data_IF_039808159132
#
_entry.id   IF_039808159132
#
_cell.length_a   1.000
_cell.length_b   1.000
_cell.length_c   1.000
_cell.angle_alpha   90.00
_cell.angle_beta   90.00
_cell.angle_gamma   90.00
#
_symmetry.space_group_name_H-M   'P 1'
#
loop_
_entity.id
_entity.type
_entity.pdbx_description
1 polymer ?
#
# COMPACT_ATOMS: atom_id res chain seq x y z
N UNK A 1 -11.26 -0.75 64.29
CA UNK A 1 -10.95 -1.29 63.02
C UNK A 1 -12.24 -1.79 61.87
N UNK A 2 -13.24 -2.10 61.97
CA UNK A 2 -14.11 -1.72 61.30
C UNK A 2 -14.08 -0.80 60.07
N UNK A 3 -13.56 0.27 60.50
CA UNK A 3 -13.22 1.48 59.38
C UNK A 3 -12.48 1.25 58.56
N UNK A 4 -11.38 0.91 59.18
CA UNK A 4 -10.50 0.77 58.68
C UNK A 4 -10.44 -0.41 57.42
N UNK A 5 -10.85 -1.75 57.79
CA UNK A 5 -11.22 -2.61 56.85
C UNK A 5 -12.63 -2.34 55.80
N UNK A 6 -13.27 -0.99 55.81
CA UNK A 6 -14.42 -0.87 55.02
C UNK A 6 -13.31 0.16 53.54
N UNK A 7 -12.54 1.03 54.33
CA UNK A 7 -11.31 1.34 53.92
C UNK A 7 -10.55 1.03 53.18
N UNK A 8 -10.46 -0.29 53.31
CA UNK A 8 -9.09 -1.17 52.90
C UNK A 8 -10.18 -1.95 51.46
N UNK A 9 -11.21 -2.39 52.00
CA UNK A 9 -12.07 -2.74 50.56
C UNK A 9 -12.68 -2.20 49.77
N UNK A 10 -12.80 -0.82 50.44
CA UNK A 10 -13.17 0.41 48.93
C UNK A 10 -12.03 0.58 48.16
N UNK A 11 -11.12 0.62 48.16
CA UNK A 11 -9.63 0.83 47.91
C UNK A 11 -9.51 -0.44 46.89
N UNK A 12 -9.78 -1.33 47.13
CA UNK A 12 -9.30 -3.14 46.36
C UNK A 12 -10.30 -2.76 45.13
N UNK A 13 -11.57 -2.04 45.20
CA UNK A 13 -13.08 -2.17 44.49
C UNK A 13 -12.28 -1.44 43.23
N UNK A 14 -11.96 -0.49 43.82
CA UNK A 14 -11.08 0.79 43.04
C UNK A 14 -10.35 0.43 42.31
N UNK A 15 -9.16 -0.17 42.27
CA UNK A 15 -8.12 -0.89 41.98
C UNK A 15 -8.20 -2.02 41.04
N UNK A 16 -9.14 -2.78 41.48
CA UNK A 16 -10.23 -4.11 40.47
C UNK A 16 -10.39 -3.11 39.24
N UNK A 17 -11.40 -2.31 39.65
CA UNK A 17 -12.11 -1.67 38.57
C UNK A 17 -10.99 -0.70 37.70
N UNK A 18 -10.15 -0.41 38.21
CA UNK A 18 -8.65 0.46 37.01
C UNK A 18 -8.37 -1.05 36.40
N UNK A 19 -8.31 -2.21 36.68
CA UNK A 19 -7.22 -3.05 35.92
C UNK A 19 -8.72 -3.67 34.52
N UNK A 20 -9.71 -3.71 35.14
CA UNK A 20 -10.72 -4.17 34.41
C UNK A 20 -11.73 -2.91 33.58
N UNK A 21 -10.82 -1.96 33.10
CA UNK A 21 -11.77 -0.87 32.44
C UNK A 21 -12.07 -1.80 30.53
N UNK A 22 -12.89 -1.49 30.29
CA UNK A 22 -13.40 -2.46 29.03
C UNK A 22 -12.41 -1.55 28.09
N UNK A 23 -12.30 -0.30 28.32
CA UNK A 23 -11.11 0.19 27.08
C UNK A 23 -10.05 -0.63 27.40
N UNK A 24 -9.58 -1.21 27.86
CA UNK A 24 -8.05 -1.89 28.23
C UNK A 24 -8.44 -2.74 27.11
N UNK A 25 -9.65 -3.81 26.90
CA UNK A 25 -9.68 -5.08 26.15
C UNK A 25 -9.84 -4.60 24.54
N UNK A 26 -10.46 -3.23 24.81
CA UNK A 26 -11.15 -2.73 23.54
C UNK A 26 -9.77 -2.31 22.81
N UNK A 27 -8.96 -1.73 23.12
CA UNK A 27 -7.36 -1.11 23.11
C UNK A 27 -6.63 -2.30 22.31
N UNK A 28 -6.16 -3.15 23.43
CA UNK A 28 -5.58 -4.72 22.97
C UNK A 28 -6.31 -5.49 21.61
N UNK A 29 -7.51 -5.81 21.48
CA UNK A 29 -7.82 -6.24 19.91
C UNK A 29 -7.45 -5.30 19.17
N UNK A 30 -8.00 -3.89 19.21
CA UNK A 30 -7.65 -2.93 18.04
C UNK A 30 -6.21 -2.80 17.38
N UNK A 31 -5.65 -2.81 19.01
CA UNK A 31 -3.84 -2.62 18.40
C UNK A 31 -3.22 -4.15 17.73
N UNK A 32 -3.92 -4.93 18.34
CA UNK A 32 -3.76 -6.69 17.35
C UNK A 32 -4.41 -6.56 15.62
N UNK A 33 -5.55 -5.51 15.57
CA UNK A 33 -5.92 -5.59 14.14
C UNK A 33 -5.13 -4.44 13.59
N UNK A 34 -5.04 -3.90 13.78
CA UNK A 34 -4.06 -2.50 13.35
C UNK A 34 -2.85 -2.94 12.93
N UNK A 35 -2.42 -3.57 13.55
CA UNK A 35 -1.10 -4.45 13.25
C UNK A 35 -0.93 -4.98 12.13
N UNK A 36 -2.22 -6.18 12.10
CA UNK A 36 -2.50 -6.99 10.71
C UNK A 36 -2.70 -5.87 9.45
N UNK A 37 -3.45 -5.04 9.84
CA UNK A 37 -3.56 -3.72 8.66
C UNK A 37 -2.30 -3.38 8.18
N UNK A 38 -1.25 -2.95 8.93
CA UNK A 38 0.18 -2.31 8.90
C UNK A 38 0.68 -3.13 8.12
N UNK A 39 0.61 -4.50 8.84
CA UNK A 39 1.40 -5.25 7.96
C UNK A 39 1.16 -5.92 6.45
N UNK A 40 -0.42 -6.17 6.70
CA UNK A 40 -1.06 -5.81 4.68
C UNK A 40 -0.52 -4.72 3.98
N UNK A 41 -0.71 -3.42 4.53
CA UNK A 41 0.40 -2.46 4.01
C UNK A 41 1.13 -2.43 3.77
N UNK A 42 1.99 -2.88 4.17
CA UNK A 42 3.69 -3.04 3.91
C UNK A 42 3.95 -3.79 2.56
N UNK A 43 2.70 -5.29 2.68
CA UNK A 43 2.90 -6.05 1.46
C UNK A 43 2.24 -5.24 0.20
N UNK A 44 1.34 -4.80 0.12
CA UNK A 44 0.27 -3.66 -1.04
C UNK A 44 1.49 -3.13 -1.53
N UNK A 45 2.17 -2.42 -0.31
CA UNK A 45 3.50 -1.30 -0.96
C UNK A 45 4.66 -1.92 -1.80
N UNK A 46 5.02 -3.05 -1.08
CA UNK A 46 5.93 -3.45 -2.01
C UNK A 46 5.37 -4.37 -3.33
N UNK A 47 4.44 -5.03 -3.39
CA UNK A 47 3.85 -4.94 -4.77
C UNK A 47 3.84 -3.73 -5.48
N UNK A 48 3.00 -2.76 -5.35
CA UNK A 48 3.09 -1.86 -5.79
C UNK A 48 4.47 -1.25 -6.35
N UNK A 49 5.74 -1.48 -5.63
CA UNK A 49 7.14 -0.97 -5.87
C UNK A 49 7.65 -2.23 -7.22
N UNK A 50 7.37 -3.24 -7.10
CA UNK A 50 7.40 -4.38 -7.75
C UNK A 50 7.05 -4.04 -9.41
N UNK A 51 5.34 -3.95 -9.08
CA UNK A 51 5.06 -3.58 -10.33
C UNK A 51 5.17 -1.99 -10.88
N UNK A 52 5.50 -0.89 -10.46
CA UNK A 52 6.40 0.14 -10.62
C UNK A 52 7.15 -0.04 -11.16
N UNK A 53 8.27 -1.01 -10.72
CA UNK A 53 9.42 -1.20 -11.74
C UNK A 53 9.28 -2.19 -12.90
N UNK A 54 8.42 -3.28 -12.82
CA UNK A 54 7.95 -3.99 -13.94
C UNK A 54 7.41 -2.49 -15.47
N UNK A 55 6.79 -1.60 -14.93
CA UNK A 55 6.25 -0.97 -15.91
C UNK A 55 7.43 -0.30 -16.20
N UNK A 56 8.08 0.54 -15.81
CA UNK A 56 9.61 1.11 -15.98
C UNK A 56 10.18 0.59 -16.96
N UNK A 57 10.38 -0.90 -16.83
CA UNK A 57 10.87 -1.76 -18.10
C UNK A 57 10.01 -2.25 -18.99
N UNK A 58 9.11 -2.51 -18.89
CA UNK A 58 8.10 -2.27 -20.15
C UNK A 58 8.25 -1.53 -20.87
N UNK A 59 7.52 -0.05 -20.37
CA UNK A 59 7.92 1.00 -21.23
C UNK A 59 9.17 1.35 -22.08
N UNK A 60 10.29 1.00 -21.17
CA UNK A 60 11.97 1.17 -21.53
C UNK A 60 11.74 0.36 -22.91
N UNK A 61 11.07 -1.20 -23.26
CA UNK A 61 11.44 -1.86 -24.15
C UNK A 61 10.52 -1.50 -25.24
N UNK A 62 9.36 -0.58 -24.92
CA UNK A 62 8.14 -0.52 -26.41
C UNK A 62 9.22 0.78 -26.93
N UNK A 63 9.97 1.72 -26.13
CA UNK A 63 10.66 2.61 -26.28
C UNK A 63 12.21 2.40 -27.28
N UNK A 64 12.34 1.43 -26.82
CA UNK A 64 13.54 1.10 -27.56
C UNK A 64 13.08 0.80 -29.15
N UNK A 65 12.12 -0.56 -29.23
CA UNK A 65 11.79 -1.15 -30.38
C UNK A 65 10.89 0.09 -31.25
N UNK A 66 10.44 0.90 -30.78
CA UNK A 66 9.80 2.40 -31.67
C UNK A 66 10.96 2.97 -32.20
N UNK A 67 12.03 3.74 -30.78
CA UNK A 67 13.21 4.02 -31.79
C UNK A 67 13.75 3.30 -32.81
N UNK A 68 14.07 2.31 -32.49
CA UNK A 68 14.46 1.03 -34.02
C UNK A 68 13.85 1.04 -34.95
N UNK A 69 12.23 1.11 -35.08
CA UNK A 69 11.54 1.66 -36.15
C UNK A 69 11.38 2.67 -37.01
N UNK A 70 11.66 3.58 -35.89
CA UNK A 70 11.85 5.33 -36.51
C UNK A 70 12.77 5.08 -37.45
N UNK A 71 14.18 4.60 -36.61
CA UNK A 71 15.15 5.09 -37.30
C UNK A 71 15.55 4.27 -38.78
N UNK A 72 15.04 2.79 -38.87
CA UNK A 72 15.27 2.12 -39.71
C UNK A 72 13.96 2.47 -40.97
N UNK A 73 12.94 3.36 -40.67
CA UNK A 73 12.16 3.71 -41.72
C UNK A 73 12.37 4.92 -41.88
N UNK A 74 12.72 5.73 -41.33
CA UNK A 74 13.86 7.10 -41.59
C UNK A 74 15.02 6.77 -42.60
N UNK A 75 15.81 5.95 -42.87
CA UNK A 75 16.58 5.25 -43.36
C UNK A 75 16.36 5.04 -44.78
N UNK A 76 15.57 4.00 -45.08
CA UNK A 76 14.38 4.06 -46.17
C UNK A 76 13.66 5.14 -47.02
N UNK A 77 13.06 6.27 -46.24
CA UNK A 77 12.21 7.16 -46.74
C UNK A 77 13.40 8.27 -47.31
N UNK A 78 14.33 8.42 -46.54
CA UNK A 78 15.92 8.97 -47.31
C UNK A 78 16.17 8.78 -48.68
N UNK A 79 16.34 7.21 -48.69
CA UNK A 79 16.41 6.61 -49.83
C UNK A 79 18.30 6.01 -49.54
N UNK A 80 18.27 6.09 -48.45
CA UNK A 80 19.78 5.07 -48.60
C UNK A 80 20.05 4.15 -48.06
N UNK A 81 19.07 2.98 -48.73
CA UNK A 81 19.48 1.74 -49.11
C UNK A 81 18.78 1.48 -50.41
N UNK A 82 20.27 1.16 -50.96
CA UNK A 82 19.95 1.52 -52.79
C UNK A 82 19.83 0.05 -53.19
N UNK A 83 20.20 -1.34 -52.18
CA UNK A 83 19.86 -2.62 -52.67
C UNK A 83 18.13 -3.15 -52.83
N UNK A 84 17.82 -2.98 -53.70
CA UNK A 84 16.30 -3.61 -53.84
C UNK A 84 15.96 -4.78 -52.55
N UNK A 85 17.06 -5.66 -52.89
CA UNK A 85 16.67 -6.78 -51.68
C UNK A 85 16.77 -6.32 -50.39
N UNK A 86 17.57 -5.55 -50.08
CA UNK A 86 17.89 -5.01 -48.75
C UNK A 86 17.04 -4.11 -48.32
N UNK A 87 16.13 -3.46 -49.58
CA UNK A 87 14.80 -2.53 -48.78
C UNK A 87 13.72 -3.75 -48.77
N UNK A 88 13.42 -4.40 -49.68
CA UNK A 88 12.02 -5.65 -49.46
C UNK A 88 12.60 -5.94 -47.59
N UNK A 89 13.88 -6.53 -47.52
CA UNK A 89 13.74 -7.00 -46.39
C UNK A 89 13.91 -6.26 -44.72
N UNK A 90 14.09 -4.69 -45.03
CA UNK A 90 13.76 -4.05 -44.04
C UNK A 90 12.58 -3.46 -44.26
N UNK A 91 11.78 -3.21 -45.26
CA UNK A 91 10.05 -3.08 -45.37
C UNK A 91 9.28 -4.39 -44.24
N UNK A 92 9.42 -5.38 -44.59
CA UNK A 92 9.39 -6.66 -44.16
C UNK A 92 9.69 -6.92 -42.25
N UNK A 93 11.25 -6.28 -42.04
CA UNK A 93 11.07 -5.90 -41.10
C UNK A 93 11.03 -4.73 -39.79
N UNK A 94 10.35 -3.57 -40.75
CA UNK A 94 9.53 -2.65 -40.06
C UNK A 94 7.93 -3.57 -39.83
N UNK A 95 7.47 -4.01 -40.33
CA UNK A 95 6.24 -4.98 -40.12
C UNK A 95 5.96 -5.78 -38.95
N UNK A 96 7.28 -6.01 -38.41
CA UNK A 96 7.62 -7.42 -37.35
C UNK A 96 7.66 -6.46 -36.61
N UNK A 97 8.92 -5.28 -36.49
CA UNK A 97 8.57 -3.94 -35.35
C UNK A 97 7.13 -3.96 -35.06
N UNK A 98 6.71 -3.26 -36.14
CA UNK A 98 5.23 -2.51 -35.46
C UNK A 98 4.43 -3.98 -35.03
N UNK A 99 4.38 -5.45 -34.88
CA UNK A 99 3.76 -6.35 -34.02
C UNK A 99 3.97 -6.68 -33.05
N UNK A 100 5.53 -6.52 -33.16
CA UNK A 100 6.59 -6.12 -31.61
C UNK A 100 5.85 -5.15 -30.62
N UNK A 101 5.28 -3.97 -31.42
CA UNK A 101 5.23 -2.84 -30.56
C UNK A 101 3.79 -2.82 -29.92
N UNK A 102 3.00 -3.39 -30.89
CA UNK A 102 1.33 -3.71 -30.47
C UNK A 102 1.75 -4.29 -28.86
N UNK A 103 2.08 -5.79 -29.47
CA UNK A 103 2.30 -6.23 -28.27
C UNK A 103 2.91 -6.16 -27.00
N UNK A 104 3.71 -4.97 -27.26
CA UNK A 104 4.36 -4.90 -25.89
C UNK A 104 4.05 -3.56 -25.15
N UNK A 105 2.90 -2.46 -26.34
CA UNK A 105 1.79 -1.68 -25.75
C UNK A 105 0.48 -3.02 -25.25
N UNK A 106 0.11 -3.60 -25.63
CA UNK A 106 -0.50 -4.31 -24.84
C UNK A 106 -0.30 -5.28 -23.45
N UNK A 107 0.66 -5.37 -23.49
CA UNK A 107 1.67 -6.08 -22.19
C UNK A 107 1.76 -4.80 -21.16
N UNK A 108 2.05 -3.25 -21.63
CA UNK A 108 2.27 -2.40 -20.89
C UNK A 108 0.94 -1.72 -20.24
N UNK A 109 -0.43 -1.69 -20.67
CA UNK A 109 -1.84 -1.73 -20.14
C UNK A 109 -1.77 -2.35 -19.02
N UNK A 110 -1.80 -3.83 -19.34
CA UNK A 110 -1.99 -4.67 -18.22
C UNK A 110 -1.30 -4.70 -17.40
N UNK A 111 0.14 -4.09 -16.91
CA UNK A 111 1.13 -4.01 -16.05
C UNK A 111 0.34 -2.74 -15.38
N UNK A 112 0.02 -1.79 -15.91
CA UNK A 112 -0.61 -0.42 -15.46
C UNK A 112 -2.28 -0.75 -15.25
N UNK A 113 -3.03 -1.47 -15.09
CA UNK A 113 -3.78 -1.91 -14.73
C UNK A 113 -4.30 -2.55 -13.07
N UNK A 114 -2.76 -3.56 -13.53
CA UNK A 114 -2.35 -4.25 -12.14
C UNK A 114 -1.65 -3.27 -10.88
N UNK A 115 -1.02 -2.43 -11.93
CA UNK A 115 -0.32 -1.14 -10.64
C UNK A 115 -1.52 -0.15 -10.15
N UNK A 116 -2.79 0.16 -11.14
CA UNK A 116 -3.54 0.73 -10.31
C UNK A 116 -4.68 0.14 -9.49
N UNK A 117 -4.88 -0.79 -9.68
CA UNK A 117 -5.08 -2.51 -8.52
C UNK A 117 -4.26 -2.13 -7.38
N UNK A 118 -3.34 -2.75 -7.08
CA UNK A 118 -2.55 -2.51 -6.39
C UNK A 118 -2.49 -1.33 -5.47
N UNK A 119 -2.02 0.30 -6.31
CA UNK A 119 -2.48 1.27 -5.89
C UNK A 119 -3.50 1.49 -5.10
N UNK A 120 -4.93 1.15 -5.61
CA UNK A 120 -6.28 1.38 -4.64
C UNK A 120 -5.68 0.71 -2.99
N UNK A 121 -5.84 -0.90 -3.63
CA UNK A 121 -5.36 -1.74 -2.32
C UNK A 121 -4.75 -1.00 -1.03
N UNK A 122 -3.91 -0.71 -1.75
CA UNK A 122 -2.81 0.13 -0.69
C UNK A 122 -3.26 1.43 0.18
N UNK A 123 -3.83 2.50 -1.00
CA UNK A 123 -4.79 3.47 -0.27
C UNK A 123 -5.70 3.08 0.63
N UNK A 124 -6.75 2.19 0.52
CA UNK A 124 -7.76 1.23 1.20
C UNK A 124 -7.02 0.78 2.49
N UNK A 125 -5.90 0.48 2.53
CA UNK A 125 -5.50 -0.37 4.06
C UNK A 125 -4.66 1.06 4.70
N UNK A 126 -4.03 2.08 4.28
CA UNK A 126 -3.36 2.89 4.70
C UNK A 126 -4.31 3.84 5.60
N UNK A 127 -5.87 4.25 4.66
CA UNK A 127 -6.97 4.61 5.35
C UNK A 127 -7.38 3.53 6.61
N UNK A 128 -7.57 2.58 6.05
CA UNK A 128 -7.90 1.59 7.54
C UNK A 128 -7.12 1.59 8.77
N UNK A 129 -5.57 1.45 8.53
CA UNK A 129 -4.49 1.86 9.49
C UNK A 129 -5.07 3.04 10.10
N UNK A 130 -4.80 4.77 9.46
CA UNK A 130 -5.24 5.42 9.91
C UNK A 130 -6.70 6.30 10.85
N UNK A 131 -7.80 5.01 10.26
CA UNK A 131 -9.20 5.21 11.30
C UNK A 131 -8.58 3.98 12.49
N UNK A 132 -7.91 3.27 12.43
CA UNK A 132 -7.62 2.71 13.84
C UNK A 132 -6.99 3.26 14.76
N UNK A 133 -5.74 4.16 14.05
CA UNK A 133 -5.21 4.77 15.10
C UNK A 133 -5.82 6.13 15.49
N UNK A 134 -6.92 6.61 14.84
CA UNK A 134 -7.58 7.47 15.82
C UNK A 134 -8.58 6.93 16.92
N UNK A 135 -9.44 5.76 16.21
CA UNK A 135 -9.83 5.13 17.11
C UNK A 135 -9.49 4.65 18.65
N UNK A 136 -7.90 3.95 18.17
CA UNK A 136 -6.94 4.09 19.69
C UNK A 136 -6.55 5.23 20.62
N UNK A 137 -6.50 6.00 19.89
CA UNK A 137 -6.69 7.63 20.56
C UNK A 137 -7.85 7.87 21.22
N UNK A 138 -9.17 7.35 20.73
CA UNK A 138 -10.23 8.25 21.12
C UNK A 138 -10.49 6.81 22.35
N UNK A 139 -10.43 6.23 22.77
CA UNK A 139 -10.06 4.83 23.40
C UNK A 139 -9.22 4.94 24.76
N UNK A 140 -7.88 5.60 24.10
CA UNK A 140 -6.68 6.13 24.62
C UNK A 140 -7.24 6.97 25.96
N UNK A 141 -7.79 8.18 25.16
CA UNK A 141 -7.98 8.92 25.88
C UNK A 141 -9.49 8.83 27.10
N UNK A 142 -10.08 8.22 26.99
CA UNK A 142 -11.36 7.85 27.77
C UNK A 142 -10.65 6.92 28.46
N UNK A 143 -9.82 6.35 28.40
CA UNK A 143 -9.27 5.01 29.78
C UNK A 143 -8.35 5.92 30.77
N UNK A 144 -7.54 7.23 30.31
CA UNK A 144 -6.90 7.97 30.89
C UNK A 144 -8.14 8.58 31.50
N UNK A 145 -8.92 9.22 30.97
CA UNK A 145 -10.31 9.99 31.70
C UNK A 145 -10.76 9.08 33.02
N UNK A 146 -11.43 7.94 32.59
CA UNK A 146 -11.65 6.84 34.10
C UNK A 146 -10.44 6.54 34.76
N UNK A 147 -9.33 6.51 34.89
CA UNK A 147 -8.18 6.07 35.43
C UNK A 147 -8.02 7.08 36.73
N UNK A 148 -8.30 8.39 35.84
CA UNK A 148 -8.13 9.73 36.49
C UNK A 148 -8.85 9.73 37.84
N UNK A 149 -10.41 9.51 36.94
CA UNK A 149 -10.97 9.79 38.25
C UNK A 149 -11.71 8.78 39.48
N UNK A 150 -10.75 7.21 39.27
CA UNK A 150 -10.52 6.27 40.11
C UNK A 150 -9.41 6.50 40.80
N UNK A 151 -8.08 7.26 40.09
CA UNK A 151 -7.01 7.27 40.76
C UNK A 151 -7.33 8.53 41.96
N UNK A 152 -7.97 9.40 41.60
CA UNK A 152 -8.65 10.87 42.41
C UNK A 152 -9.17 9.85 43.73
N UNK A 153 -10.41 8.99 43.45
CA UNK A 153 -11.53 8.81 45.01
C UNK A 153 -10.20 7.59 45.45
N UNK A 154 -9.50 6.82 45.18
CA UNK A 154 -8.63 6.10 46.05
C UNK A 154 -7.07 7.28 46.68
N UNK A 155 -7.14 8.42 46.33
CA UNK A 155 -6.52 9.65 47.20
C UNK A 155 -7.54 10.23 47.93
N UNK A 156 -8.77 9.79 48.10
CA UNK A 156 -9.66 10.89 49.16
C UNK A 156 -9.82 10.01 50.14
#
# INVERSE_FOLDING_TARGET
>A
MLDLQELDSHVDQLRHQRRTLPELAEIAELETARKELDDQARDARILVDDLSAEQSKVDADVEQVKARRTRDRDRMDQGLIADPKALERMSHELESLERRITSLEDDELEVMERLEGAQGMLDDLVAQVAAADERLGTLAAARDEKTTEIDMRVSD
#
